data_IF_125053824660
#
_entry.id   IF_125053824660
#
_cell.length_a   1.000
_cell.length_b   1.000
_cell.length_c   1.000
_cell.angle_alpha   90.00
_cell.angle_beta   90.00
_cell.angle_gamma   90.00
#
_symmetry.space_group_name_H-M   'P 1'
#
loop_
_entity.id
_entity.type
_entity.pdbx_description
1 polymer ?
#
# COMPACT_ATOMS: atom_id res chain seq x y z
N UNK A 1 13.71 -23.06 -13.13
CA UNK A 1 14.40 -22.35 -12.02
C UNK A 1 15.57 -22.10 -12.62
N UNK A 2 16.14 -21.08 -12.76
CA UNK A 2 17.77 -20.71 -13.86
C UNK A 2 18.41 -20.80 -12.05
N UNK A 3 19.83 -21.96 -12.63
CA UNK A 3 20.81 -21.89 -11.23
C UNK A 3 21.22 -20.49 -10.30
N UNK A 4 21.44 -19.56 -11.15
CA UNK A 4 21.84 -18.19 -10.65
C UNK A 4 20.88 -17.52 -9.61
N UNK A 5 19.51 -17.36 -9.95
CA UNK A 5 18.91 -16.94 -8.66
C UNK A 5 18.57 -17.81 -7.52
N UNK A 6 18.52 -19.20 -7.22
CA UNK A 6 19.53 -19.87 -6.17
C UNK A 6 20.21 -19.82 -5.95
N UNK A 7 21.05 -19.82 -6.35
CA UNK A 7 22.83 -19.10 -5.48
C UNK A 7 22.69 -17.64 -4.98
N UNK A 8 22.63 -17.20 -5.56
CA UNK A 8 21.97 -15.63 -5.25
C UNK A 8 21.46 -15.14 -3.83
N UNK A 9 19.23 -16.39 -3.70
CA UNK A 9 19.07 -16.37 -2.61
C UNK A 9 20.08 -17.25 -1.44
N UNK A 10 20.34 -18.14 -1.27
CA UNK A 10 21.17 -19.02 -0.74
C UNK A 10 22.64 -18.12 -0.03
N UNK A 11 22.96 -17.24 -0.97
CA UNK A 11 23.94 -16.54 -0.60
C UNK A 11 23.69 -14.86 0.19
N UNK A 12 22.55 -14.21 0.02
CA UNK A 12 21.98 -13.66 0.95
C UNK A 12 21.53 -14.56 2.55
N UNK A 13 20.59 -15.61 2.19
CA UNK A 13 20.42 -16.41 3.48
C UNK A 13 21.52 -16.57 4.26
N UNK A 14 22.65 -16.97 3.89
CA UNK A 14 24.11 -17.20 4.45
C UNK A 14 24.30 -15.58 5.04
N UNK A 15 24.37 -14.09 4.47
CA UNK A 15 24.83 -13.32 4.65
C UNK A 15 23.82 -12.64 6.06
N UNK A 16 22.70 -12.70 6.14
CA UNK A 16 21.72 -12.95 7.22
C UNK A 16 22.12 -13.73 8.62
N UNK A 17 22.24 -14.66 8.56
CA UNK A 17 22.96 -15.52 9.22
C UNK A 17 23.78 -15.45 9.87
N UNK A 18 24.59 -14.73 8.96
CA UNK A 18 26.38 -14.16 9.95
C UNK A 18 26.15 -13.23 10.62
N UNK A 19 25.30 -12.34 10.60
CA UNK A 19 25.36 -11.20 11.61
C UNK A 19 26.34 -9.88 10.59
N UNK A 20 26.83 -10.17 10.04
CA UNK A 20 27.80 -9.23 9.15
C UNK A 20 27.05 -7.83 7.82
N UNK A 21 26.40 -7.24 8.57
CA UNK A 21 25.36 -6.52 7.37
C UNK A 21 26.18 -5.54 6.74
N UNK A 22 27.21 -5.12 7.01
CA UNK A 22 28.59 -4.52 6.25
C UNK A 22 28.92 -4.83 4.96
N UNK A 23 28.80 -6.54 5.32
CA UNK A 23 29.58 -7.38 4.15
C UNK A 23 28.53 -7.58 2.95
N UNK A 24 27.08 -7.53 3.09
CA UNK A 24 26.16 -7.55 2.28
C UNK A 24 25.89 -6.18 1.88
N UNK A 25 26.04 -5.12 2.66
CA UNK A 25 25.53 -3.54 1.94
C UNK A 25 27.19 -3.40 0.98
N UNK A 26 28.36 -3.75 1.24
CA UNK A 26 29.81 -3.71 0.36
C UNK A 26 29.65 -4.62 -0.81
N UNK A 27 29.20 -6.16 -0.83
CA UNK A 27 28.34 -6.73 -2.19
C UNK A 27 27.64 -6.11 -3.26
N UNK A 28 26.74 -5.63 -2.51
CA UNK A 28 25.41 -4.43 -2.93
C UNK A 28 26.25 -3.56 -3.61
N UNK A 29 26.42 -2.68 -3.09
CA UNK A 29 26.97 -1.19 -3.59
C UNK A 29 28.09 -1.94 -4.88
N UNK A 30 29.06 -2.64 -4.74
CA UNK A 30 29.81 -3.26 -5.69
C UNK A 30 29.27 -4.38 -6.92
N UNK A 31 27.48 -4.49 -6.75
CA UNK A 31 26.94 -5.13 -7.75
C UNK A 31 26.64 -3.91 -8.93
N UNK A 32 25.98 -2.67 -7.96
CA UNK A 32 25.54 -1.99 -8.48
C UNK A 32 26.45 -0.89 -9.52
N UNK A 33 27.74 -1.36 -8.89
CA UNK A 33 29.00 -0.20 -9.68
C UNK A 33 29.09 -0.87 -10.66
N UNK A 34 28.78 -2.46 -10.87
CA UNK A 34 28.97 -3.70 -11.87
C UNK A 34 28.46 -3.13 -12.82
N UNK A 35 26.60 -3.22 -12.63
CA UNK A 35 25.60 -3.29 -13.43
C UNK A 35 26.00 -1.75 -13.93
N UNK A 36 25.99 -0.23 -13.60
CA UNK A 36 27.01 0.76 -14.34
C UNK A 36 27.77 0.56 -15.35
N UNK A 37 28.72 0.07 -15.00
CA UNK A 37 30.07 -0.27 -15.78
C UNK A 37 29.46 -0.79 -16.74
N UNK A 38 28.66 -2.15 -17.00
CA UNK A 38 28.33 -2.41 -17.74
C UNK A 38 26.80 -1.86 -18.39
N UNK A 39 26.11 -1.35 -18.04
CA UNK A 39 24.95 -0.24 -19.05
C UNK A 39 26.27 1.05 -19.91
N UNK A 40 27.18 1.72 -19.19
CA UNK A 40 27.95 2.05 -19.84
C UNK A 40 28.58 2.05 -21.20
N UNK A 41 29.08 1.05 -20.60
CA UNK A 41 29.61 -0.13 -22.00
C UNK A 41 28.36 -0.41 -22.98
N UNK A 42 27.25 -0.64 -22.77
CA UNK A 42 26.06 -0.40 -23.82
C UNK A 42 25.81 0.32 -24.41
N UNK A 43 26.41 1.60 -23.77
CA UNK A 43 26.10 2.95 -24.92
C UNK A 43 26.71 2.79 -25.98
N UNK A 44 28.52 2.97 -25.72
CA UNK A 44 28.96 3.43 -26.35
C UNK A 44 29.36 2.31 -27.50
N UNK A 45 28.57 1.14 -28.35
CA UNK A 45 28.34 0.67 -29.04
C UNK A 45 27.09 0.80 -30.29
N UNK A 46 26.41 2.07 -29.84
CA UNK A 46 25.61 2.96 -30.73
C UNK A 46 25.64 3.88 -31.40
N UNK A 47 26.68 4.13 -31.71
CA UNK A 47 27.23 5.42 -32.13
C UNK A 47 28.35 5.00 -33.44
N UNK A 48 27.60 4.62 -34.59
CA UNK A 48 27.84 4.76 -35.98
C UNK A 48 26.65 5.35 -37.27
N UNK A 49 27.42 6.40 -37.76
CA UNK A 49 26.76 7.00 -39.16
C UNK A 49 25.66 7.69 -39.57
N UNK A 50 26.03 9.09 -39.58
CA UNK A 50 25.10 10.18 -40.77
C UNK A 50 24.51 11.06 -40.27
N UNK A 51 25.81 12.07 -40.92
CA UNK A 51 25.86 13.79 -40.75
C UNK A 51 24.42 14.34 -41.14
N UNK A 52 23.77 15.66 -40.40
CA UNK A 52 23.63 16.83 -41.09
C UNK A 52 23.91 17.93 -40.37
N UNK A 53 24.43 18.76 -40.09
CA UNK A 53 24.54 19.83 -39.52
C UNK A 53 23.73 21.34 -39.46
N UNK A 54 23.12 22.77 -38.81
CA UNK A 54 22.85 23.58 -38.50
C UNK A 54 21.91 23.72 -37.28
N UNK A 55 22.93 24.98 -36.73
CA UNK A 55 22.58 25.80 -35.37
C UNK A 55 21.36 26.07 -35.50
N UNK A 56 20.65 26.89 -34.02
CA UNK A 56 20.68 27.30 -33.16
C UNK A 56 19.78 28.28 -32.05
N UNK A 57 19.46 27.64 -31.10
CA UNK A 57 17.84 28.10 -30.27
C UNK A 57 18.07 27.10 -29.18
N UNK A 58 18.27 27.84 -27.80
CA UNK A 58 18.65 27.36 -26.85
C UNK A 58 16.55 26.91 -26.22
N UNK A 59 16.30 25.84 -25.87
CA UNK A 59 15.94 25.67 -23.86
C UNK A 59 15.27 24.20 -24.03
N UNK A 60 15.67 23.79 -22.57
CA UNK A 60 15.26 22.84 -22.29
C UNK A 60 15.24 21.56 -22.51
N UNK A 61 16.30 20.50 -22.26
CA UNK A 61 16.26 18.92 -22.17
C UNK A 61 15.04 18.43 -21.13
N UNK A 62 13.87 18.10 -21.69
CA UNK A 62 12.79 17.90 -20.83
C UNK A 62 12.95 15.87 -20.98
N UNK A 63 12.84 15.38 -19.97
CA UNK A 63 13.13 13.68 -20.09
C UNK A 63 12.65 13.50 -20.88
N UNK A 64 12.57 12.41 -21.68
CA UNK A 64 11.42 11.60 -22.54
C UNK A 64 11.09 10.59 -21.97
N UNK A 65 10.20 10.95 -20.57
CA UNK A 65 9.55 9.92 -19.66
C UNK A 65 8.03 10.89 -19.64
N UNK A 66 7.55 12.02 -19.68
CA UNK A 66 6.62 12.86 -19.26
C UNK A 66 5.78 12.92 -20.66
N UNK A 67 6.07 12.64 -21.90
CA UNK A 67 4.90 12.75 -22.82
C UNK A 67 3.66 11.36 -22.43
N UNK A 68 4.36 10.68 -22.13
CA UNK A 68 3.24 9.30 -22.12
C UNK A 68 2.18 9.82 -20.67
N UNK A 69 3.08 10.10 -19.58
CA UNK A 69 1.83 10.59 -18.48
C UNK A 69 1.29 11.65 -18.82
N UNK A 70 1.34 12.83 -19.35
CA UNK A 70 0.31 14.18 -19.37
C UNK A 70 -0.45 13.51 -20.90
N UNK A 71 -0.27 12.50 -21.23
CA UNK A 71 -1.78 12.28 -22.47
C UNK A 71 -2.48 11.38 -21.66
N UNK A 72 -1.89 10.64 -20.70
CA UNK A 72 -3.01 9.99 -19.70
C UNK A 72 -4.13 10.77 -19.08
N UNK A 73 -3.62 12.06 -17.94
CA UNK A 73 -4.18 12.95 -17.33
C UNK A 73 -4.95 13.90 -17.82
N UNK A 74 -4.83 14.38 -19.42
CA UNK A 74 -5.31 15.20 -20.31
C UNK A 74 -6.98 14.00 -20.70
N UNK A 75 -6.78 12.55 -20.99
CA UNK A 75 -7.86 12.05 -20.80
C UNK A 75 -8.96 11.48 -19.94
N UNK A 76 -8.07 11.62 -18.33
CA UNK A 76 -9.06 11.25 -17.22
C UNK A 76 -9.45 12.67 -17.19
N UNK A 77 -9.15 14.24 -17.31
CA UNK A 77 -10.02 15.26 -17.24
C UNK A 77 -10.70 15.64 -18.16
N UNK A 78 -10.82 15.25 -19.35
CA UNK A 78 -11.67 15.36 -19.98
C UNK A 78 -13.11 14.22 -19.74
N UNK A 79 -12.91 13.56 -19.12
CA UNK A 79 -13.80 11.97 -18.45
C UNK A 79 -14.39 12.72 -17.30
N UNK A 80 -13.70 13.31 -16.43
CA UNK A 80 -14.03 13.90 -14.90
C UNK A 80 -15.02 14.90 -15.50
N UNK A 81 -15.39 16.00 -16.26
CA UNK A 81 -16.15 16.79 -16.64
C UNK A 81 -17.55 15.88 -17.19
N UNK A 82 -17.48 14.72 -17.34
CA UNK A 82 -18.53 13.73 -17.92
C UNK A 82 -19.16 13.03 -16.52
N UNK A 83 -18.66 13.84 -15.66
CA UNK A 83 -19.89 12.96 -14.77
C UNK A 83 -20.72 14.02 -13.58
N UNK A 84 -21.98 14.08 -14.22
CA UNK A 84 -23.00 14.85 -13.89
C UNK A 84 -24.01 14.75 -14.59
N UNK A 85 -24.69 13.27 -15.27
CA UNK A 85 -25.57 12.72 -15.85
C UNK A 85 -25.96 11.62 -15.28
N UNK A 86 -26.69 11.17 -14.59
CA UNK A 86 -27.49 9.93 -13.98
C UNK A 86 -26.90 8.64 -15.44
N UNK A 87 -25.82 7.67 -14.36
CA UNK A 87 -25.07 6.41 -14.91
C UNK A 87 -26.48 5.58 -15.54
N UNK A 88 -27.58 5.58 -15.82
CA UNK A 88 -28.73 4.29 -16.56
C UNK A 88 -28.61 4.34 -18.19
N UNK A 89 -27.94 3.19 -18.40
CA UNK A 89 -27.74 3.15 -19.84
C UNK A 89 -26.72 3.94 -20.65
N UNK A 90 -25.10 3.00 -20.49
CA UNK A 90 -24.52 3.59 -22.07
C UNK A 90 -24.84 3.23 -22.76
N UNK A 91 -25.19 3.39 -23.95
CA UNK A 91 -25.54 2.76 -25.36
C UNK A 91 -24.48 2.94 -26.32
N UNK A 92 -23.72 2.40 -26.88
CA UNK A 92 -22.88 2.84 -27.68
C UNK A 92 -23.46 1.80 -29.40
N UNK A 93 -23.82 2.40 -30.41
CA UNK A 93 -23.87 2.01 -31.48
C UNK A 93 -22.38 1.40 -32.37
N UNK A 94 -22.45 -0.34 -32.81
CA UNK A 94 -21.82 -0.54 -33.16
C UNK A 94 -21.83 -0.70 -35.26
N UNK A 95 -21.22 0.09 -35.77
CA UNK A 95 -22.01 0.12 -37.49
C UNK A 95 -21.10 -1.16 -37.80
N UNK A 96 -21.77 -1.99 -38.11
CA UNK A 96 -20.59 -2.93 -39.01
C UNK A 96 -21.31 -3.00 -40.93
N UNK A 97 -20.47 -2.27 -41.35
CA UNK A 97 -20.39 -2.52 -42.62
C UNK A 97 -20.37 -3.37 -43.25
N UNK A 98 -21.23 -4.30 -43.96
CA UNK A 98 -21.71 -5.64 -44.99
C UNK A 98 -21.98 -4.59 -46.54
N UNK A 99 -21.15 -5.06 -47.43
CA UNK A 99 -22.20 -4.70 -48.94
C UNK A 99 -23.34 -5.18 -48.96
N UNK A 100 -24.21 -5.72 -48.36
CA UNK A 100 -25.10 -6.38 -48.98
C UNK A 100 -26.37 -6.42 -47.54
N UNK A 101 -26.25 -6.13 -46.58
CA UNK A 101 -27.27 -6.00 -45.62
C UNK A 101 -27.83 -4.06 -45.32
N UNK A 102 -29.13 -4.62 -44.76
CA UNK A 102 -29.36 -2.34 -44.54
C UNK A 102 -28.65 -2.69 -42.75
N UNK A 103 -28.30 -2.11 -42.31
CA UNK A 103 -27.56 -1.83 -41.32
C UNK A 103 -28.66 -2.41 -40.13
N UNK A 104 -28.13 -3.74 -39.68
CA UNK A 104 -28.64 -4.10 -37.98
C UNK A 104 -27.27 -3.33 -37.27
N UNK A 105 -27.69 -2.47 -36.36
CA UNK A 105 -26.90 -2.05 -34.90
C UNK A 105 -27.41 -3.34 -33.80
N UNK A 106 -26.71 -4.24 -33.44
CA UNK A 106 -26.80 -4.87 -32.42
C UNK A 106 -26.22 -4.54 -31.52
N UNK A 107 -27.12 -3.83 -30.65
CA UNK A 107 -26.36 -3.13 -29.12
C UNK A 107 -26.38 -4.82 -28.94
N UNK A 108 -24.85 -5.06 -28.66
CA UNK A 108 -24.74 -6.29 -27.55
C UNK A 108 -24.81 -4.92 -26.10
N UNK A 109 -25.44 -5.12 -25.32
CA UNK A 109 -25.28 -4.49 -23.96
C UNK A 109 -24.59 -6.11 -23.13
N UNK A 110 -23.70 -5.28 -22.93
CA UNK A 110 -22.64 -6.36 -21.93
C UNK A 110 -23.33 -5.75 -20.44
N UNK A 111 -23.60 -7.11 -19.76
CA UNK A 111 -24.13 -7.17 -18.49
C UNK A 111 -23.36 -7.80 -17.67
N UNK A 112 -23.31 -7.37 -16.41
CA UNK A 112 -22.58 -7.80 -14.86
C UNK A 112 -22.44 -9.41 -15.48
N UNK A 113 -22.92 -10.45 -15.74
CA UNK A 113 -23.27 -11.83 -15.91
C UNK A 113 -21.98 -12.30 -17.02
N UNK A 114 -22.10 -11.23 -17.87
CA UNK A 114 -20.86 -11.49 -18.96
C UNK A 114 -19.50 -11.44 -18.66
N UNK A 115 -19.15 -10.78 -17.23
CA UNK A 115 -17.84 -10.50 -17.08
C UNK A 115 -17.07 -11.51 -16.32
N UNK A 116 -17.29 -12.46 -17.16
CA UNK A 116 -16.35 -13.96 -16.62
C UNK A 116 -14.94 -13.99 -17.25
N UNK A 117 -13.74 -13.71 -15.82
CA UNK A 117 -12.52 -14.30 -16.61
C UNK A 117 -12.43 -15.45 -16.95
N UNK A 118 -11.79 -15.20 -18.66
CA UNK A 118 -11.50 -16.11 -19.16
C UNK A 118 -9.70 -16.42 -19.56
N UNK A 119 -9.21 -15.29 -20.12
CA UNK A 119 -7.68 -15.42 -20.16
C UNK A 119 -7.56 -15.70 -18.76
N UNK A 120 -5.88 -16.10 -18.98
CA UNK A 120 -5.06 -16.80 -17.75
C UNK A 120 -4.65 -15.60 -16.66
N UNK A 121 -3.96 -14.56 -17.64
CA UNK A 121 -3.93 -12.86 -16.75
C UNK A 121 -5.27 -12.66 -16.06
N UNK A 122 -6.54 -12.48 -16.44
CA UNK A 122 -7.92 -12.18 -15.55
C UNK A 122 -7.96 -13.32 -14.15
N UNK A 123 -7.74 -14.52 -14.85
CA UNK A 123 -8.02 -15.78 -13.87
C UNK A 123 -7.17 -15.92 -12.84
N UNK A 124 -5.56 -15.36 -13.27
CA UNK A 124 -4.74 -14.98 -12.03
C UNK A 124 -5.06 -13.74 -11.43
N UNK A 125 -5.82 -12.78 -11.87
CA UNK A 125 -6.47 -11.86 -11.17
C UNK A 125 -7.54 -11.64 -10.20
N UNK A 126 -8.24 -12.35 -10.79
CA UNK A 126 -9.49 -12.84 -10.52
C UNK A 126 -9.04 -13.88 -8.90
N UNK A 127 -8.12 -14.26 -9.00
CA UNK A 127 -7.65 -15.61 -7.97
C UNK A 127 -7.03 -14.59 -7.10
N UNK A 128 -6.46 -13.58 -7.45
CA UNK A 128 -5.56 -12.90 -6.12
C UNK A 128 -6.77 -11.60 -5.51
N UNK A 129 -7.82 -10.95 -6.13
CA UNK A 129 -8.96 -10.36 -5.54
C UNK A 129 -9.18 -11.55 -4.39
N UNK A 130 -9.39 -12.91 -4.87
CA UNK A 130 -10.56 -13.38 -4.03
C UNK A 130 -9.18 -13.96 -3.17
N UNK A 131 -8.25 -14.05 -2.92
CA UNK A 131 -7.17 -14.26 -1.73
C UNK A 131 -7.42 -12.87 -0.96
N UNK A 132 -7.56 -12.24 -1.10
CA UNK A 132 -8.02 -10.36 -0.69
C UNK A 132 -9.48 -11.16 0.46
N UNK A 133 -10.46 -11.46 -0.66
CA UNK A 133 -11.48 -11.38 0.13
C UNK A 133 -11.40 -12.55 1.37
N UNK A 134 -11.05 -13.56 1.07
CA UNK A 134 -10.54 -14.71 2.06
C UNK A 134 -10.05 -13.90 3.24
N UNK A 135 -8.67 -13.46 2.87
CA UNK A 135 -7.49 -12.82 4.29
C UNK A 135 -9.06 -11.81 5.48
N UNK A 136 -9.66 -10.96 4.28
CA UNK A 136 -11.30 -10.52 4.89
C UNK A 136 -12.12 -11.13 5.56
N UNK A 137 -12.42 -12.40 5.13
CA UNK A 137 -13.19 -12.84 6.27
C UNK A 137 -14.68 -11.69 6.12
N UNK A 138 -15.51 -12.36 6.90
CA UNK A 138 -16.70 -11.49 7.23
C UNK A 138 -16.58 -10.58 7.77
N UNK A 139 -15.76 -10.03 8.19
CA UNK A 139 -15.50 -8.64 9.14
C UNK A 139 -15.24 -7.64 7.44
N UNK A 140 -15.18 -7.92 5.99
CA UNK A 140 -14.55 -7.04 5.51
C UNK A 140 -13.62 -5.60 5.87
N UNK A 141 -13.51 -4.80 5.24
CA UNK A 141 -12.81 -3.45 5.19
C UNK A 141 -13.81 -2.19 6.20
N UNK A 142 -14.61 -2.54 6.21
CA UNK A 142 -15.50 -1.33 6.63
C UNK A 142 -15.51 -1.91 8.26
N UNK A 143 -15.45 -2.68 8.58
CA UNK A 143 -15.16 -3.19 10.02
C UNK A 143 -14.11 -2.61 10.53
N UNK A 144 -13.15 -3.61 9.80
CA UNK A 144 -11.90 -3.38 10.33
C UNK A 144 -10.87 -2.16 10.38
N UNK A 145 -11.90 -0.85 9.46
CA UNK A 145 -11.05 0.14 9.45
C UNK A 145 -11.71 0.89 10.90
N UNK A 146 -13.25 0.66 11.19
CA UNK A 146 -13.81 0.75 12.28
C UNK A 146 -13.15 0.46 13.29
N UNK A 147 -13.05 -0.86 13.62
CA UNK A 147 -11.83 -1.58 14.37
C UNK A 147 -10.49 -0.69 14.68
N UNK A 148 -9.98 -0.47 13.66
CA UNK A 148 -8.90 0.63 14.44
C UNK A 148 -9.05 1.97 14.22
N UNK A 149 -10.34 2.48 14.22
CA UNK A 149 -10.40 3.80 14.48
C UNK A 149 -10.59 3.82 16.19
N UNK A 150 -11.34 3.06 16.81
CA UNK A 150 -11.88 2.82 18.15
C UNK A 150 -10.50 2.21 18.74
N UNK A 151 -9.48 1.46 18.05
CA UNK A 151 -8.22 1.20 19.26
C UNK A 151 -7.25 2.69 19.05
N UNK A 152 -7.55 3.30 18.35
CA UNK A 152 -6.61 5.11 17.83
C UNK A 152 -7.38 5.77 19.12
N UNK A 153 -8.83 5.90 19.04
CA UNK A 153 -9.40 6.84 20.36
C UNK A 153 -8.96 5.90 22.06
N UNK A 154 -9.21 4.59 21.71
CA UNK A 154 -8.37 4.13 22.85
C UNK A 154 -7.10 4.48 23.83
N UNK A 155 -6.17 4.14 22.46
CA UNK A 155 -4.90 4.68 22.60
C UNK A 155 -4.47 6.68 22.90
N UNK A 156 -5.22 6.91 22.60
CA UNK A 156 -5.15 8.59 22.87
C UNK A 156 -5.70 9.01 24.18
N UNK A 157 -6.56 8.03 24.72
CA UNK A 157 -7.50 8.23 25.95
C UNK A 157 -6.28 7.31 26.94
N UNK A 158 -5.61 6.78 26.71
CA UNK A 158 -4.42 5.58 27.49
C UNK A 158 -3.24 6.76 27.24
N UNK A 159 -2.97 7.57 26.46
CA UNK A 159 -1.96 9.08 26.93
C UNK A 159 -2.50 9.58 27.55
N UNK A 160 -3.53 10.32 27.64
CA UNK A 160 -3.49 11.06 28.33
C UNK A 160 -3.67 10.66 29.79
N UNK A 161 -4.03 9.25 29.95
CA UNK A 161 -4.01 8.69 31.70
C UNK A 161 -2.58 8.83 32.09
N UNK A 162 -1.71 8.23 30.86
CA UNK A 162 -0.56 7.83 31.33
C UNK A 162 0.09 9.39 31.73
N UNK A 163 0.03 10.08 31.05
CA UNK A 163 0.33 11.58 31.67
C UNK A 163 0.12 12.73 33.19
N UNK A 164 -1.28 12.16 32.88
CA UNK A 164 -1.94 12.21 34.36
C UNK A 164 -1.36 11.95 35.54
N UNK A 165 -1.40 10.27 35.51
CA UNK A 165 -0.89 9.61 36.13
C UNK A 165 0.62 9.66 36.65
N UNK A 166 1.64 10.18 35.52
CA UNK A 166 3.17 10.82 35.69
C UNK A 166 2.87 12.21 36.33
N UNK A 167 1.92 13.06 36.05
CA UNK A 167 2.13 14.56 36.64
C UNK A 167 1.73 13.98 37.97
N UNK A 168 0.54 12.89 38.47
CA UNK A 168 0.39 12.88 39.95
C UNK A 168 0.77 12.51 40.57
N UNK A 169 1.90 11.36 40.34
CA UNK A 169 2.94 10.75 41.11
C UNK A 169 4.17 11.37 41.21
N UNK A 170 5.13 13.02 40.58
CA UNK A 170 5.36 13.92 40.68
C UNK A 170 5.29 14.92 41.13
N UNK A 171 3.97 15.08 41.33
CA UNK A 171 3.02 16.45 42.64
C UNK A 171 3.14 15.66 44.01
N UNK A 172 2.83 14.24 43.99
CA UNK A 172 3.12 13.42 45.67
C UNK A 172 4.71 13.06 45.92
N UNK A 173 5.58 12.81 44.99
CA UNK A 173 6.63 12.95 45.44
C UNK A 173 7.45 14.14 45.73
N UNK A 174 7.02 15.16 45.41
CA UNK A 174 7.23 16.99 45.42
C UNK A 174 6.80 16.61 46.77
N UNK A 175 5.70 16.44 47.18
CA UNK A 175 4.80 16.87 48.71
C UNK A 175 6.06 15.85 49.69
N UNK A 176 5.98 14.67 49.55
CA UNK A 176 6.95 13.77 50.67
C UNK A 176 8.33 14.22 50.58
N UNK A 177 9.02 15.30 49.93
CA UNK A 177 10.42 15.51 49.84
C UNK A 177 10.97 16.10 51.04
N UNK A 178 9.51 16.81 51.65
CA UNK A 178 10.01 17.65 52.83
C UNK A 178 10.24 16.84 53.92
N UNK A 179 9.21 16.46 54.18
CA UNK A 179 8.68 15.30 55.52
C UNK A 179 8.98 13.79 55.40
N UNK A 180 8.92 13.07 54.63
CA UNK A 180 9.49 11.54 55.22
C UNK A 180 10.09 10.53 53.73
N UNK A 181 12.23 10.85 54.05
CA UNK A 181 12.75 9.91 52.73
C UNK A 181 12.48 8.17 52.28
N UNK A 182 12.13 7.90 53.34
CA UNK A 182 12.33 6.25 53.36
C UNK A 182 10.43 5.72 52.40
N UNK A 183 9.34 6.77 52.78
CA UNK A 183 7.89 6.69 51.77
C UNK A 183 8.02 7.01 50.43
N UNK A 184 8.78 7.89 50.52
CA UNK A 184 8.95 8.50 48.45
C UNK A 184 9.29 7.55 47.38
N UNK A 185 10.36 6.17 48.15
CA UNK A 185 11.15 5.45 47.44
C UNK A 185 10.86 4.67 46.78
N UNK A 186 9.35 3.91 46.97
CA UNK A 186 8.53 3.42 46.04
C UNK A 186 7.36 4.19 45.05
N UNK A 187 7.40 5.52 45.13
CA UNK A 187 6.62 6.44 44.69
C UNK A 187 8.07 6.54 43.19
N UNK A 188 8.94 7.20 43.50
CA UNK A 188 10.08 6.93 42.91
C UNK A 188 10.72 6.00 41.89
N UNK A 189 10.24 4.47 42.40
CA UNK A 189 10.59 3.22 41.89
C UNK A 189 9.30 3.57 40.37
N UNK A 190 8.06 3.67 40.85
CA UNK A 190 7.08 3.63 39.95
C UNK A 190 7.19 4.41 39.21
N UNK A 191 7.64 5.76 39.31
CA UNK A 191 7.62 7.08 38.52
C UNK A 191 8.83 6.51 37.47
N UNK A 192 9.91 6.09 38.33
CA UNK A 192 10.99 5.73 37.14
C UNK A 192 10.65 4.77 36.04
N UNK A 193 10.01 3.67 36.27
CA UNK A 193 9.56 2.61 35.48
C UNK A 193 8.43 2.97 34.51
N UNK A 194 7.32 4.15 35.03
CA UNK A 194 6.69 4.58 33.98
C UNK A 194 7.40 5.73 32.93
N UNK A 195 8.26 6.54 33.33
CA UNK A 195 8.69 7.09 32.48
C UNK A 195 9.88 6.29 31.36
N UNK A 196 10.40 5.48 32.09
CA UNK A 196 10.87 4.03 31.02
C UNK A 196 10.33 3.77 29.60
N UNK A 197 8.95 3.76 30.22
CA UNK A 197 8.12 3.33 28.92
C UNK A 197 7.69 4.19 27.99
N UNK A 198 7.79 5.39 28.61
CA UNK A 198 7.25 7.00 27.58
C UNK A 198 7.47 6.61 26.19
N UNK A 199 8.85 5.93 25.77
CA UNK A 199 9.11 5.75 24.48
C UNK A 199 7.68 4.87 23.78
N UNK A 200 7.55 3.86 24.55
CA UNK A 200 6.06 3.14 24.05
C UNK A 200 4.90 3.39 24.12
N UNK A 201 4.60 4.38 24.56
CA UNK A 201 3.47 5.50 23.84
C UNK A 201 3.45 6.04 22.65
N UNK A 202 4.91 7.11 21.87
CA UNK A 202 5.45 6.94 20.82
C UNK A 202 5.13 6.01 19.41
N UNK A 203 5.43 4.68 20.26
CA UNK A 203 5.15 3.25 19.44
C UNK A 203 4.12 2.99 19.46
N UNK A 204 3.16 3.30 20.43
CA UNK A 204 1.53 2.64 20.00
C UNK A 204 1.22 3.63 18.78
N UNK A 205 1.21 4.88 19.77
CA UNK A 205 0.93 5.91 18.33
C UNK A 205 1.29 5.34 16.87
N UNK A 206 2.82 5.46 17.08
CA UNK A 206 2.97 5.18 14.99
C UNK A 206 2.55 3.74 14.77
N UNK A 207 2.26 2.58 15.42
CA UNK A 207 1.71 1.43 15.15
C UNK A 207 0.81 1.56 14.50
N UNK A 208 -0.71 1.98 15.60
CA UNK A 208 -1.73 2.48 15.48
C UNK A 208 -2.21 3.37 13.78
N UNK A 209 -1.52 4.81 13.73
CA UNK A 209 -1.50 5.26 12.75
C UNK A 209 -0.79 5.28 11.26
N UNK A 210 0.03 4.09 11.42
CA UNK A 210 0.94 3.44 10.44
C UNK A 210 -0.17 2.17 9.66
N UNK A 211 -0.79 1.35 10.72
CA UNK A 211 -1.40 0.55 10.87
C UNK A 211 -3.29 0.70 9.96
N UNK A 212 -3.93 1.95 10.60
CA UNK A 212 -4.90 2.60 9.89
C UNK A 212 -4.47 3.27 8.78
N UNK A 213 -3.04 3.84 8.25
CA UNK A 213 -2.89 4.43 6.92
C UNK A 213 -2.84 3.35 6.08
N UNK A 214 -1.99 2.02 6.47
CA UNK A 214 -2.00 0.43 5.63
C UNK A 214 -3.85 0.33 5.53
N UNK A 215 -4.33 -0.10 6.41
CA UNK A 215 -5.76 -0.81 6.10
C UNK A 215 -6.24 -0.21 4.51
N UNK A 216 -6.41 1.48 5.03
CA UNK A 216 -7.09 2.19 3.94
C UNK A 216 -6.50 2.06 2.48
N UNK A 217 -5.26 2.56 2.89
CA UNK A 217 -4.44 2.27 1.60
C UNK A 217 -5.05 0.74 0.90
N UNK A 218 -4.47 -0.31 1.49
CA UNK A 218 -5.40 -1.48 1.44
C UNK A 218 -6.62 -1.65 0.86
N UNK A 219 -7.41 -1.12 1.14
CA UNK A 219 -9.07 -0.86 0.57
C UNK A 219 -8.81 -0.26 -0.58
N UNK A 220 -8.38 0.94 -0.74
CA UNK A 220 -8.38 1.23 -2.46
C UNK A 220 -7.77 0.55 -3.15
N UNK A 221 -6.18 0.07 -2.91
CA UNK A 221 -5.87 -0.79 -3.76
C UNK A 221 -6.89 -2.30 -4.55
N UNK A 222 -7.40 -2.59 -2.93
CA UNK A 222 -8.53 -3.82 -3.16
C UNK A 222 -9.90 -3.25 -4.65
N UNK A 223 -9.90 -2.17 -4.24
CA UNK A 223 -11.21 -1.60 -4.61
C UNK A 223 -11.10 -1.45 -6.21
N UNK A 224 -9.75 -0.74 -6.66
CA UNK A 224 -9.13 -0.33 -7.99
C UNK A 224 -8.82 -1.92 -8.76
N UNK A 225 -8.34 -2.51 -7.94
CA UNK A 225 -8.05 -3.96 -8.51
C UNK A 225 -9.68 -4.81 -9.19
N UNK A 226 -10.58 -5.00 -8.69
CA UNK A 226 -12.17 -4.79 -9.01
C UNK A 226 -12.23 -4.21 -10.13
N UNK A 227 -12.41 -2.70 -10.06
CA UNK A 227 -12.99 -2.01 -11.04
C UNK A 227 -11.41 -2.30 -12.38
N UNK A 228 -10.16 -2.80 -12.14
CA UNK A 228 -8.95 -2.73 -13.47
C UNK A 228 -8.98 -4.09 -14.18
N UNK A 229 -10.23 -5.25 -13.11
CA UNK A 229 -10.29 -6.31 -13.64
C UNK A 229 -11.63 -6.27 -14.81
N UNK A 230 -12.76 -5.88 -14.16
CA UNK A 230 -13.93 -5.23 -14.91
C UNK A 230 -13.55 -4.83 -15.62
N UNK A 231 -13.08 -3.32 -16.01
CA UNK A 231 -12.22 -3.13 -17.47
C UNK A 231 -11.95 -3.89 -18.35
N UNK A 232 -10.70 -4.61 -17.92
CA UNK A 232 -9.76 -5.59 -19.10
C UNK A 232 -10.82 -6.69 -19.88
N UNK A 233 -11.87 -6.84 -18.68
CA UNK A 233 -12.73 -8.18 -19.13
C UNK A 233 -13.79 -7.33 -20.09
N UNK A 234 -14.43 -6.57 -19.79
CA UNK A 234 -15.33 -5.23 -20.88
C UNK A 234 -14.48 -4.93 -22.04
N UNK A 235 -13.21 -4.48 -21.82
CA UNK A 235 -12.86 -4.23 -23.29
C UNK A 235 -12.83 -5.26 -24.31
N UNK A 236 -12.31 -5.99 -23.64
CA UNK A 236 -11.93 -7.88 -24.31
C UNK A 236 -12.93 -8.59 -24.91
N UNK A 237 -14.38 -8.54 -24.05
CA UNK A 237 -15.44 -8.33 -24.95
C UNK A 237 -15.78 -7.38 -26.10
N UNK A 238 -16.01 -6.38 -25.95
CA UNK A 238 -15.62 -4.87 -26.74
C UNK A 238 -14.97 -5.90 -28.21
N UNK A 239 -13.57 -6.10 -28.09
CA UNK A 239 -12.59 -6.51 -29.34
C UNK A 239 -13.08 -7.52 -29.33
N UNK A 240 -14.06 -8.20 -28.57
CA UNK A 240 -14.17 -9.59 -29.70
C UNK A 240 -15.62 -9.12 -30.58
N UNK A 241 -16.32 -8.08 -30.19
CA UNK A 241 -17.38 -7.86 -30.80
C UNK A 241 -17.57 -6.86 -32.32
N UNK A 242 -15.85 -5.94 -32.25
CA UNK A 242 -15.69 -5.52 -32.68
C UNK A 242 -14.71 -5.91 -34.46
N UNK A 243 -14.67 -7.13 -34.08
CA UNK A 243 -13.60 -8.20 -35.13
C UNK A 243 -13.78 -8.09 -36.51
N UNK A 244 -14.40 -7.10 -37.16
CA UNK A 244 -14.54 -6.70 -38.24
C UNK A 244 -13.48 -6.02 -38.99
N UNK A 245 -13.10 -4.90 -38.25
CA UNK A 245 -12.08 -3.69 -38.66
C UNK A 245 -11.42 -2.87 -38.22
N UNK A 246 -10.88 -3.29 -36.43
CA UNK A 246 -9.82 -2.57 -35.53
C UNK A 246 -9.55 -3.55 -34.67
N UNK A 247 -8.95 -4.56 -35.12
CA UNK A 247 -7.99 -5.36 -33.68
C UNK A 247 -7.31 -4.20 -32.61
N UNK A 248 -8.01 -4.16 -31.31
CA UNK A 248 -6.91 -3.16 -30.21
C UNK A 248 -5.93 -4.24 -29.79
N UNK A 249 -4.86 -3.58 -29.82
CA UNK A 249 -3.67 -3.77 -28.63
C UNK A 249 -4.39 -5.70 -27.84
N UNK A 250 -4.07 -6.46 -28.18
CA UNK A 250 -3.93 -7.28 -27.33
C UNK A 250 -3.10 -7.15 -25.77
N UNK A 251 -1.86 -6.88 -26.16
CA UNK A 251 -1.13 -5.94 -25.05
C UNK A 251 -2.02 -5.66 -24.10
N UNK A 252 -2.42 -4.21 -24.45
CA UNK A 252 -2.66 -3.13 -23.92
C UNK A 252 -3.95 -3.80 -22.29
N UNK A 253 -4.68 -4.95 -23.42
CA UNK A 253 -5.87 -5.87 -21.99
C UNK A 253 -5.31 -6.90 -21.07
N UNK A 254 -3.66 -7.29 -21.84
CA UNK A 254 -3.22 -7.75 -20.71
C UNK A 254 -2.28 -7.06 -19.37
N UNK A 255 -2.00 -6.00 -20.10
CA UNK A 255 -1.54 -5.02 -19.08
C UNK A 255 -2.56 -4.68 -18.09
N UNK A 256 -3.97 -4.19 -18.30
CA UNK A 256 -4.72 -4.01 -17.46
C UNK A 256 -5.32 -5.28 -16.55
N UNK A 257 -5.02 -6.71 -17.04
CA UNK A 257 -5.10 -7.90 -15.94
C UNK A 257 -4.04 -8.08 -15.36
N UNK A 258 -2.78 -7.43 -15.75
CA UNK A 258 -1.75 -7.87 -15.20
C UNK A 258 -1.93 -6.69 -13.74
N UNK A 259 -2.10 -5.51 -13.99
CA UNK A 259 -2.08 -4.12 -12.78
C UNK A 259 -3.27 -4.34 -12.08
N UNK A 260 -4.47 -5.08 -12.47
CA UNK A 260 -5.46 -5.55 -11.70
C UNK A 260 -4.90 -6.94 -10.57
N UNK A 261 -4.24 -7.82 -10.89
CA UNK A 261 -3.58 -8.28 -10.45
C UNK A 261 -2.31 -8.08 -9.48
N UNK A 262 -1.54 -7.32 -9.52
CA UNK A 262 -0.36 -6.06 -8.94
C UNK A 262 -1.43 -5.34 -7.62
N UNK A 263 -2.42 -4.91 -7.94
CA UNK A 263 -3.49 -3.90 -6.61
C UNK A 263 -3.83 -4.80 -6.26
N UNK A 264 -4.59 -6.16 -6.39
CA UNK A 264 -4.86 -7.61 -5.31
C UNK A 264 -3.37 -8.04 -4.17
N UNK A 265 -2.49 -7.83 -5.20
CA UNK A 265 -1.43 -8.15 -4.29
C UNK A 265 -0.65 -7.31 -3.14
N UNK A 266 -0.91 -5.80 -3.87
CA UNK A 266 -0.50 -4.65 -3.10
C UNK A 266 -1.64 -4.70 -1.37
N UNK A 267 -2.82 -4.75 -2.17
CA UNK A 267 -3.87 -4.78 -1.06
C UNK A 267 -3.76 -6.03 0.12
N UNK A 268 -3.48 -7.24 -0.73
CA UNK A 268 -3.05 -8.02 0.32
C UNK A 268 -2.22 -8.01 1.49
N UNK A 269 -0.79 -7.13 0.81
CA UNK A 269 0.65 -7.06 1.38
C UNK A 269 0.21 -6.03 2.33
N UNK A 270 -0.66 -4.87 2.33
CA UNK A 270 -1.03 -4.11 2.94
C UNK A 270 -1.86 -4.40 3.96
N UNK A 271 -2.79 -5.30 4.10
CA UNK A 271 -3.55 -5.86 4.96
C UNK A 271 -2.97 -6.59 5.80
N UNK A 272 -2.07 -7.53 5.26
CA UNK A 272 -0.92 -8.43 6.50
C UNK A 272 -0.41 -7.67 7.13
N UNK A 273 0.36 -6.42 6.61
CA UNK A 273 0.92 -5.44 7.60
C UNK A 273 0.55 -4.63 8.34
N UNK A 274 -0.74 -4.04 8.02
CA UNK A 274 -1.40 -3.23 9.02
C UNK A 274 -2.28 -4.28 9.86
N UNK A 275 -2.52 -5.53 9.59
CA UNK A 275 -3.01 -6.48 11.05
C UNK A 275 -1.54 -6.81 11.95
N UNK A 276 -0.38 -6.82 11.14
CA UNK A 276 0.74 -6.84 12.30
C UNK A 276 0.53 -6.02 13.19
N UNK A 277 0.90 -4.96 12.46
CA UNK A 277 1.48 -3.37 13.17
C UNK A 277 -0.14 -2.95 14.24
N UNK A 278 -1.45 -2.94 14.32
CA UNK A 278 -2.51 -2.87 14.89
C UNK A 278 -2.09 -4.37 16.23
N UNK A 279 -2.20 -5.67 15.82
CA UNK A 279 -2.06 -6.59 17.03
C UNK A 279 -0.57 -6.21 17.94
N UNK A 280 0.55 -5.80 17.31
CA UNK A 280 1.74 -4.88 18.00
C UNK A 280 1.08 -3.81 19.20
N UNK A 281 0.50 -2.99 18.16
CA UNK A 281 -0.18 -1.64 18.72
C UNK A 281 -0.81 -2.47 20.17
N UNK A 282 -1.79 -3.17 19.71
CA UNK A 282 -2.40 -4.01 21.20
C UNK A 282 -2.10 -4.49 22.47
N UNK A 283 -0.74 -5.13 21.94
CA UNK A 283 0.36 -5.60 23.04
C UNK A 283 0.92 -4.27 23.80
N UNK A 284 1.17 -3.38 23.21
CA UNK A 284 2.07 -2.32 23.78
C UNK A 284 0.78 -2.00 24.72
N UNK A 285 0.01 -1.26 24.46
CA UNK A 285 -1.60 -0.99 24.85
C UNK A 285 -1.45 -1.39 26.46
N UNK A 286 -1.69 -2.98 26.47
CA UNK A 286 -2.02 -3.87 27.29
C UNK A 286 -1.10 -3.73 28.39
N UNK A 287 0.39 -3.51 27.84
CA UNK A 287 1.71 -2.76 28.83
C UNK A 287 1.65 -1.86 29.55
N UNK A 288 1.20 -1.12 28.69
CA UNK A 288 0.93 0.36 28.91
C UNK A 288 0.20 0.59 30.41
N UNK A 289 -1.55 -0.06 30.15
CA UNK A 289 -2.43 0.18 31.16
C UNK A 289 -2.08 -0.51 33.03
N UNK A 290 -1.64 -1.83 32.50
CA UNK A 290 -1.02 -2.34 33.61
C UNK A 290 0.01 -1.12 34.51
N UNK A 291 1.24 -0.67 33.51
CA UNK A 291 1.74 0.05 34.26
C UNK A 291 1.39 1.29 35.07
N UNK A 292 0.15 2.17 34.47
CA UNK A 292 -0.83 2.90 34.77
C UNK A 292 -1.44 2.27 36.01
N UNK A 293 -2.43 1.23 35.99
CA UNK A 293 -2.84 1.13 37.28
C UNK A 293 -1.93 -0.09 38.44
N UNK A 294 -1.49 -0.10 37.87
CA UNK A 294 0.06 0.00 39.00
C UNK A 294 0.74 1.19 39.47
N UNK A 295 0.79 2.21 39.08
CA UNK A 295 1.13 3.40 39.76
C UNK A 295 -0.42 3.68 40.45
N UNK A 296 -1.48 4.32 39.53
CA UNK A 296 -2.79 4.02 40.60
C UNK A 296 -3.11 3.82 41.76
N UNK A 297 -2.44 2.44 42.01
CA UNK A 297 -2.97 1.72 42.98
C UNK A 297 -1.81 2.07 44.11
N UNK A 298 -0.31 2.49 43.98
CA UNK A 298 0.76 2.56 44.70
C UNK A 298 0.14 4.55 45.02
N UNK A 299 -0.70 5.26 44.50
CA UNK A 299 -0.72 6.64 44.35
C UNK A 299 -2.06 6.48 45.70
N UNK A 300 -2.63 6.12 45.59
CA UNK A 300 -4.18 5.58 46.37
C UNK A 300 -3.64 5.09 47.77
N UNK A 301 -2.55 3.99 47.63
CA UNK A 301 -1.76 3.78 49.32
C UNK A 301 -1.28 5.08 50.05
N UNK A 302 -0.73 6.03 49.43
CA UNK A 302 0.00 7.00 49.99
C UNK A 302 -1.24 8.33 50.12
N UNK A 303 -2.57 7.99 49.40
CA UNK A 303 -3.57 9.14 50.39
C UNK A 303 -4.56 8.54 51.58
N UNK A 304 -3.90 7.64 52.16
CA UNK A 304 -4.82 6.74 53.51
C UNK A 304 -3.84 6.95 54.38
#
# INVERSE_FOLDING_TARGET
MKKSILAICMLILLSLLSCDINVLNEMLIKAREKYVEESKKAEDLNSKDGNQEGEEGQAGAVDQEDIVGQHFEERVKQVMQAVLVDADNAEIPVILHSPYYPQQEEIVKIEEKDLIPSTNEEKEAQAEIDNVKSALGDSGFAQLIEKAHKLKDECEQLESSFYDTLLDLNNKIRSYSVNNKRKGQKLIQVRNQLNEERSHIDRLRNQVDSGLYERTSSKYFFEKSQETLKEAITERLKNVLRSSFRRVNNYLLIQLSRQARRNAENALSQLESSSAKLNEAMGIKKEIEVLIEEAKSVLVSFER
#
